data_IF_501021697551
#
_entry.id   IF_501021697551
#
_cell.length_a   1.000
_cell.length_b   1.000
_cell.length_c   1.000
_cell.angle_alpha   90.00
_cell.angle_beta   90.00
_cell.angle_gamma   90.00
#
_symmetry.space_group_name_H-M   'P 1'
#
loop_
_entity.id
_entity.type
_entity.pdbx_description
1 polymer ?
#
# COMPACT_ATOMS: atom_id res chain seq x y z
N UNK A 1 12.46 -32.35 -2.32
CA UNK A 1 12.35 -32.88 -1.06
C UNK A 1 12.99 -32.17 0.17
N UNK A 2 12.39 -31.39 1.05
CA UNK A 2 11.14 -31.78 1.81
C UNK A 2 9.87 -30.75 1.65
N UNK A 3 8.94 -31.27 1.83
CA UNK A 3 7.85 -30.16 2.50
C UNK A 3 7.09 -30.49 3.98
N UNK A 4 7.46 -29.58 4.28
CA UNK A 4 6.82 -29.51 6.02
C UNK A 4 5.41 -30.12 5.83
N UNK A 5 4.84 -31.45 6.22
CA UNK A 5 3.39 -31.79 6.69
C UNK A 5 3.57 -30.91 7.74
N UNK A 6 2.73 -29.74 7.75
CA UNK A 6 2.36 -29.10 9.39
C UNK A 6 1.33 -28.38 9.45
N UNK A 7 0.83 -27.03 8.26
CA UNK A 7 -0.15 -26.51 8.59
C UNK A 7 -1.77 -26.41 8.19
N UNK A 8 -1.67 -28.34 7.59
CA UNK A 8 -3.21 -28.16 7.46
C UNK A 8 -4.07 -28.25 8.65
N UNK A 9 -3.41 -28.52 9.65
CA UNK A 9 -4.27 -28.70 10.88
C UNK A 9 -4.39 -26.97 11.86
N UNK A 10 -3.75 -26.22 11.18
CA UNK A 10 -3.48 -25.21 11.74
C UNK A 10 -4.98 -24.17 11.08
N UNK A 11 -5.24 -24.55 10.12
CA UNK A 11 -5.82 -23.87 9.12
C UNK A 11 -7.59 -24.49 9.02
N UNK A 12 -8.70 -24.12 9.44
CA UNK A 12 -10.11 -24.46 9.36
C UNK A 12 -10.62 -23.72 8.48
N UNK A 13 -11.25 -24.16 6.91
CA UNK A 13 -12.05 -23.43 6.03
C UNK A 13 -12.61 -22.43 6.90
N UNK A 14 -12.48 -21.15 6.24
CA UNK A 14 -13.39 -19.71 6.49
C UNK A 14 -14.64 -19.78 6.16
N UNK A 15 -15.92 -19.19 6.38
CA UNK A 15 -16.78 -19.29 6.12
C UNK A 15 -16.97 -17.56 5.43
N UNK A 16 -17.52 -17.04 4.51
CA UNK A 16 -17.48 -15.74 3.62
C UNK A 16 -17.64 -14.39 4.43
N UNK A 17 -18.30 -14.49 5.66
CA UNK A 17 -18.01 -13.09 6.47
C UNK A 17 -16.84 -13.20 7.77
N UNK A 18 -16.29 -14.76 7.59
CA UNK A 18 -15.09 -14.80 8.93
C UNK A 18 -13.61 -14.51 8.39
N UNK A 19 -12.90 -13.68 9.24
CA UNK A 19 -11.63 -13.97 9.73
C UNK A 19 -10.88 -14.75 10.51
N UNK A 20 -9.60 -14.83 10.82
CA UNK A 20 -9.05 -15.20 11.28
C UNK A 20 -7.99 -14.02 12.13
N UNK A 21 -7.88 -14.31 13.37
CA UNK A 21 -7.01 -13.30 14.46
C UNK A 21 -6.12 -13.93 15.00
N UNK A 22 -4.85 -13.34 15.13
CA UNK A 22 -3.84 -14.19 16.58
C UNK A 22 -4.35 -12.98 17.53
N UNK A 23 -3.96 -13.66 18.84
CA UNK A 23 -3.21 -13.00 20.14
C UNK A 23 -2.06 -13.75 20.77
N UNK A 24 -1.25 -12.44 20.52
CA UNK A 24 0.32 -12.68 20.92
C UNK A 24 0.44 -12.79 22.19
N UNK A 25 1.04 -13.77 22.36
CA UNK A 25 0.87 -14.15 24.45
C UNK A 25 2.50 -13.15 25.35
N UNK A 26 1.97 -12.95 26.20
CA UNK A 26 3.23 -12.46 26.95
C UNK A 26 4.16 -13.13 27.54
N UNK A 27 5.87 -12.79 27.48
CA UNK A 27 7.30 -13.10 27.54
C UNK A 27 6.98 -13.84 29.06
N UNK A 28 6.56 -15.33 28.94
CA UNK A 28 6.92 -16.61 30.28
C UNK A 28 8.23 -15.80 30.96
N UNK A 29 9.70 -16.22 30.09
CA UNK A 29 10.82 -16.00 30.65
C UNK A 29 11.52 -15.29 29.34
N UNK A 30 12.36 -14.93 29.88
CA UNK A 30 13.24 -14.12 28.79
C UNK A 30 14.36 -15.13 28.02
N UNK A 31 14.14 -14.91 26.61
CA UNK A 31 14.98 -16.02 25.24
C UNK A 31 13.65 -16.73 24.87
N UNK A 32 12.18 -16.77 25.66
CA UNK A 32 11.76 -17.37 25.25
C UNK A 32 10.84 -17.46 23.79
N UNK A 33 10.40 -18.02 22.84
CA UNK A 33 10.16 -17.83 21.43
C UNK A 33 8.62 -17.37 21.49
N UNK A 34 8.43 -16.36 20.27
CA UNK A 34 7.05 -15.98 20.68
C UNK A 34 6.05 -16.68 19.99
N UNK A 35 5.01 -16.88 20.93
CA UNK A 35 3.57 -17.61 20.85
C UNK A 35 2.55 -16.92 20.36
N UNK A 36 1.36 -17.73 19.87
CA UNK A 36 0.44 -17.20 19.42
C UNK A 36 -0.52 -17.99 19.48
N UNK A 37 -2.08 -17.85 19.60
CA UNK A 37 -3.32 -18.24 19.36
C UNK A 37 -4.24 -17.99 17.98
N UNK A 38 -4.11 -18.66 17.20
CA UNK A 38 -4.62 -18.39 16.40
C UNK A 38 -6.49 -18.72 16.02
N UNK A 39 -7.34 -17.89 15.88
CA UNK A 39 -9.00 -17.76 16.33
C UNK A 39 -9.80 -17.02 15.07
N UNK A 40 -10.78 -18.35 14.82
CA UNK A 40 -11.54 -17.44 13.65
C UNK A 40 -12.66 -16.59 14.18
N UNK A 41 -12.87 -15.65 13.99
CA UNK A 41 -14.23 -14.41 14.14
C UNK A 41 -15.33 -14.42 13.02
N UNK A 42 -16.31 -13.58 13.46
CA UNK A 42 -17.15 -12.72 12.08
C UNK A 42 -16.51 -11.31 11.97
N UNK A 43 -16.23 -11.09 10.76
CA UNK A 43 -15.80 -9.77 10.33
C UNK A 43 -17.49 -9.12 10.43
N UNK A 44 -17.76 -8.11 11.68
CA UNK A 44 -18.96 -7.38 12.22
C UNK A 44 -17.99 -6.08 12.60
N UNK A 45 -19.15 -5.22 13.05
CA UNK A 45 -19.03 -3.86 13.75
C UNK A 45 -18.70 -4.37 15.46
N UNK A 46 -18.94 -5.40 15.76
CA UNK A 46 -18.70 -6.15 17.09
C UNK A 46 -17.16 -6.15 17.43
N UNK A 47 -16.97 -6.87 16.19
CA UNK A 47 -15.43 -7.21 16.39
C UNK A 47 -14.45 -6.27 17.11
N UNK A 48 -13.72 -6.70 17.53
CA UNK A 48 -12.44 -5.40 18.34
C UNK A 48 -11.35 -6.34 18.19
N UNK A 49 -10.16 -5.14 17.48
CA UNK A 49 -9.00 -6.25 16.57
C UNK A 49 -8.01 -5.66 16.37
N UNK A 50 -6.94 -5.28 15.90
CA UNK A 50 -6.04 -4.59 15.04
C UNK A 50 -5.45 -5.05 13.76
N UNK A 51 -5.29 -4.23 12.66
CA UNK A 51 -4.58 -4.77 11.64
C UNK A 51 -2.78 -4.49 11.75
N UNK A 52 -2.00 -5.51 11.65
CA UNK A 52 -0.44 -5.19 11.15
C UNK A 52 -0.48 -4.76 10.04
N UNK A 53 0.27 -3.64 9.70
CA UNK A 53 0.56 -3.46 7.65
C UNK A 53 2.03 -3.33 8.49
N UNK A 54 3.04 -3.97 7.43
CA UNK A 54 4.22 -4.21 7.53
C UNK A 54 5.04 -4.79 5.93
N UNK A 55 5.97 -4.46 5.78
CA UNK A 55 6.66 -4.86 4.49
C UNK A 55 6.96 -5.75 4.65
N UNK A 56 6.87 -7.08 3.92
CA UNK A 56 6.97 -8.62 3.55
C UNK A 56 8.32 -8.73 3.80
N UNK A 57 9.54 -8.19 3.42
CA UNK A 57 10.63 -8.67 3.55
C UNK A 57 11.34 -9.90 2.83
N UNK A 58 12.68 -9.87 3.52
CA UNK A 58 13.48 -11.30 2.42
C UNK A 58 12.55 -12.41 3.19
N UNK A 59 12.58 -13.83 2.31
CA UNK A 59 12.37 -14.81 2.71
C UNK A 59 13.44 -15.59 3.02
N UNK A 60 14.77 -15.10 2.65
CA UNK A 60 16.22 -16.04 2.81
C UNK A 60 16.29 -16.64 4.31
N UNK A 61 16.11 -15.91 5.28
CA UNK A 61 15.75 -16.17 6.81
C UNK A 61 15.25 -16.16 7.28
N UNK A 62 14.24 -17.34 7.36
CA UNK A 62 12.91 -17.21 7.81
C UNK A 62 12.67 -17.09 9.28
N UNK A 63 12.34 -17.07 10.06
CA UNK A 63 11.85 -17.06 11.83
C UNK A 63 10.96 -17.72 12.31
N UNK A 64 11.46 -19.00 13.32
CA UNK A 64 10.20 -19.62 13.56
C UNK A 64 9.47 -19.08 14.73
N UNK A 65 8.35 -19.18 15.09
CA UNK A 65 7.23 -18.82 16.14
C UNK A 65 6.26 -19.83 16.38
N UNK A 66 5.71 -20.18 17.56
CA UNK A 66 4.40 -21.13 17.65
C UNK A 66 3.28 -20.00 17.51
N UNK A 67 2.65 -20.83 16.90
CA UNK A 67 1.06 -20.76 16.30
C UNK A 67 0.44 -21.99 16.83
N UNK A 68 -0.96 -21.73 18.06
CA UNK A 68 -1.27 -22.72 18.60
C UNK A 68 -0.95 -24.12 19.09
N UNK A 69 0.67 -23.88 19.49
CA UNK A 69 1.40 -25.05 19.69
C UNK A 69 2.23 -25.42 19.08
N UNK A 70 2.35 -25.40 17.26
CA UNK A 70 3.23 -25.21 16.30
C UNK A 70 3.95 -24.61 15.70
N UNK A 71 4.95 -25.45 15.30
CA UNK A 71 5.58 -24.01 14.75
C UNK A 71 5.23 -23.65 13.31
N UNK A 72 5.67 -22.27 13.04
CA UNK A 72 5.21 -21.51 11.85
C UNK A 72 5.74 -20.78 11.54
N UNK A 73 6.54 -20.52 10.30
CA UNK A 73 7.65 -19.68 10.02
C UNK A 73 7.15 -18.34 9.61
N UNK A 74 7.83 -17.67 9.84
CA UNK A 74 7.63 -15.99 9.35
C UNK A 74 8.89 -15.12 8.77
N UNK A 75 9.06 -14.52 8.13
CA UNK A 75 9.73 -13.56 7.77
C UNK A 75 10.62 -12.50 9.00
N UNK A 76 11.99 -12.51 8.39
CA UNK A 76 12.58 -11.59 9.80
C UNK A 76 11.66 -10.20 10.12
N UNK A 77 11.67 -9.76 9.25
CA UNK A 77 10.80 -8.62 9.15
C UNK A 77 9.43 -8.35 10.46
N UNK A 78 8.39 -9.86 9.97
CA UNK A 78 7.09 -9.92 10.78
C UNK A 78 7.57 -10.51 12.16
N UNK A 79 9.01 -11.37 12.48
CA UNK A 79 9.22 -11.71 13.53
C UNK A 79 9.55 -10.13 14.39
N UNK A 80 10.29 -9.57 14.21
CA UNK A 80 10.88 -8.52 14.73
C UNK A 80 9.65 -7.14 14.95
N UNK A 81 8.59 -7.71 14.06
CA UNK A 81 7.29 -6.47 14.36
C UNK A 81 6.18 -7.43 15.42
N UNK A 82 6.50 -8.29 15.47
CA UNK A 82 5.57 -9.00 16.67
C UNK A 82 6.14 -9.10 17.56
N UNK A 83 7.98 -9.48 17.73
CA UNK A 83 8.12 -9.06 19.08
C UNK A 83 8.03 -7.64 19.29
N UNK A 84 8.30 -7.15 19.04
CA UNK A 84 7.74 -5.34 19.28
C UNK A 84 6.55 -5.46 19.41
N UNK A 85 5.31 -5.68 18.90
CA UNK A 85 4.25 -5.88 19.43
C UNK A 85 3.81 -6.22 20.82
N UNK A 86 4.31 -7.75 20.82
CA UNK A 86 4.74 -8.31 22.30
C UNK A 86 4.90 -7.39 23.16
N UNK A 87 6.19 -6.77 23.14
CA UNK A 87 6.67 -6.04 24.55
C UNK A 87 5.45 -4.25 24.61
N UNK A 88 5.36 -3.93 23.52
CA UNK A 88 4.58 -2.81 23.74
C UNK A 88 3.09 -3.17 24.07
N UNK A 89 2.64 -4.47 23.79
CA UNK A 89 0.77 -4.62 24.16
C UNK A 89 1.78 -5.39 26.04
N UNK A 90 2.27 -6.18 26.85
CA UNK A 90 2.52 -7.04 27.98
C UNK A 90 3.53 -6.09 27.98
N UNK A 91 4.67 -5.71 27.99
CA UNK A 91 5.86 -5.25 28.76
C UNK A 91 6.11 -3.46 29.30
N UNK A 92 5.76 -2.90 27.61
CA UNK A 92 5.79 -1.72 28.45
C UNK A 92 4.81 -0.10 28.77
N UNK A 93 3.49 -1.53 27.92
CA UNK A 93 2.07 -1.58 27.83
C UNK A 93 1.84 0.09 27.27
N UNK A 94 2.40 0.42 26.09
CA UNK A 94 2.16 1.67 25.46
C UNK A 94 0.97 0.83 24.72
N UNK A 95 0.75 -0.01 24.51
CA UNK A 95 -0.70 -0.48 23.69
C UNK A 95 -1.60 -1.48 24.36
N UNK A 96 -2.59 -1.27 24.52
CA UNK A 96 -3.70 -1.91 25.06
C UNK A 96 -3.93 -3.28 24.34
N UNK A 97 -3.83 -4.76 25.04
CA UNK A 97 -4.15 -6.15 24.41
C UNK A 97 -5.28 -6.07 23.79
N UNK A 98 -4.90 -6.24 22.22
CA UNK A 98 -6.16 -7.02 21.07
C UNK A 98 -5.42 -8.03 20.24
N UNK A 99 -6.72 -8.90 20.09
CA UNK A 99 -6.53 -9.88 19.20
C UNK A 99 -5.81 -8.64 17.40
N UNK A 100 -4.86 -9.50 17.11
CA UNK A 100 -4.39 -8.50 15.95
C UNK A 100 -4.83 -10.19 14.28
N UNK A 101 -5.06 -9.26 13.69
CA UNK A 101 -4.99 -9.49 12.35
C UNK A 101 -3.84 -9.45 11.45
N UNK A 102 -3.01 -10.10 10.95
CA UNK A 102 -1.70 -10.39 10.04
C UNK A 102 -1.90 -11.01 9.10
N UNK A 103 -2.06 -10.51 7.40
CA UNK A 103 -2.16 -11.37 6.79
C UNK A 103 -1.46 -12.90 6.30
N UNK A 104 -0.08 -12.82 6.64
CA UNK A 104 0.72 -13.40 6.19
C UNK A 104 0.52 -14.93 7.78
N UNK A 105 0.17 -14.54 8.75
CA UNK A 105 -0.42 -15.77 9.66
C UNK A 105 -1.84 -16.20 9.52
N UNK A 106 -2.92 -14.75 9.20
CA UNK A 106 -4.63 -15.12 9.46
C UNK A 106 -5.24 -15.94 8.40
N UNK A 107 -4.34 -15.27 6.73
CA UNK A 107 -4.48 -16.26 5.36
C UNK A 107 -3.65 -17.20 5.54
N UNK A 108 -4.46 -18.61 5.29
CA UNK A 108 -3.76 -19.33 4.70
C UNK A 108 -2.69 -18.93 3.00
N UNK A 109 -1.71 -19.01 3.39
CA UNK A 109 -0.54 -18.72 1.75
C UNK A 109 -0.80 -19.75 1.17
N UNK A 110 -0.85 -20.89 1.92
CA UNK A 110 -1.11 -22.24 0.85
C UNK A 110 -1.92 -22.52 -0.28
N UNK A 111 -3.10 -21.75 0.68
CA UNK A 111 -4.13 -21.99 -0.49
C UNK A 111 -4.99 -20.85 -1.12
N UNK A 112 -4.47 -21.32 -2.35
CA UNK A 112 -5.04 -19.69 -3.39
C UNK A 112 -6.30 -19.63 -3.68
N UNK A 113 -7.53 -20.79 -3.17
CA UNK A 113 -8.67 -20.47 -3.29
C UNK A 113 -9.08 -19.33 -1.79
N UNK A 114 -8.48 -20.01 -1.11
CA UNK A 114 -8.76 -18.79 0.29
C UNK A 114 -7.82 -17.47 0.14
N UNK A 115 -6.53 -17.48 -0.53
CA UNK A 115 -6.36 -16.04 -0.80
C UNK A 115 -6.84 -15.19 -2.07
N UNK A 116 -7.24 -16.11 -2.97
CA UNK A 116 -8.53 -15.08 -3.64
C UNK A 116 -9.51 -14.80 -2.82
N UNK A 117 -9.95 -15.00 -1.93
CA UNK A 117 -11.30 -14.49 -1.61
C UNK A 117 -10.81 -13.75 0.10
N UNK A 118 -9.67 -13.64 0.77
CA UNK A 118 -9.45 -12.93 0.75
C UNK A 118 -8.51 -11.85 0.63
N UNK A 119 -8.27 -11.81 -0.31
CA UNK A 119 -7.11 -10.64 -0.52
C UNK A 119 -8.18 -9.40 -0.92
N UNK A 120 -9.48 -9.65 -1.96
CA UNK A 120 -10.25 -8.70 -2.10
C UNK A 120 -10.89 -8.22 -0.78
N UNK A 121 -10.84 -8.54 -0.09
CA UNK A 121 -11.37 -8.37 1.81
C UNK A 121 -10.63 -7.79 2.40
N UNK A 122 -9.34 -7.66 2.31
CA UNK A 122 -8.68 -6.30 2.57
C UNK A 122 -9.16 -5.14 3.06
N UNK A 123 -9.61 -4.32 2.06
CA UNK A 123 -10.08 -3.19 2.31
C UNK A 123 -11.53 -2.90 3.52
N UNK A 124 -12.17 -4.19 3.91
CA UNK A 124 -13.30 -4.51 4.99
C UNK A 124 -12.45 -4.62 6.24
N UNK A 125 -11.65 -5.56 6.15
CA UNK A 125 -10.27 -5.57 7.25
C UNK A 125 -9.46 -4.77 7.63
N UNK A 126 -9.05 -3.86 7.17
CA UNK A 126 -8.63 -2.65 7.18
C UNK A 126 -9.28 -1.43 7.78
N UNK A 127 -10.54 -1.26 7.16
CA UNK A 127 -11.51 -0.16 7.71
C UNK A 127 -12.19 -0.84 8.51
N UNK A 128 -12.63 -2.14 9.30
CA UNK A 128 -13.20 -2.18 10.04
C UNK A 128 -12.00 -2.64 11.24
N UNK A 129 -10.90 -2.50 11.27
CA UNK A 129 -9.96 -2.83 12.48
C UNK A 129 -10.04 -1.03 13.14
N UNK A 130 -10.13 -1.80 14.66
CA UNK A 130 -9.81 -0.79 15.58
C UNK A 130 -8.98 0.38 15.32
N UNK A 131 -7.41 -0.03 15.17
CA UNK A 131 -6.41 0.69 14.90
C UNK A 131 -5.88 0.05 13.82
N UNK A 132 -4.97 0.19 12.73
CA UNK A 132 -4.04 -0.22 11.99
C UNK A 132 -2.53 0.38 12.93
N UNK A 133 -1.53 -0.50 12.85
CA UNK A 133 -0.08 -0.65 13.10
C UNK A 133 0.74 -0.83 11.85
N UNK A 134 1.04 0.63 11.68
CA UNK A 134 2.21 0.85 10.21
C UNK A 134 3.45 0.36 11.13
N UNK A 135 4.25 -0.89 10.91
CA UNK A 135 5.58 -1.12 11.54
C UNK A 135 6.67 -1.11 10.51
N UNK A 136 7.39 0.29 10.64
CA UNK A 136 8.60 0.81 9.95
C UNK A 136 9.55 -0.04 10.00
N UNK A 137 9.41 -1.23 10.74
CA UNK A 137 11.06 -2.11 11.50
C UNK A 137 11.96 -1.39 12.67
N UNK A 138 12.10 -2.60 13.01
CA UNK A 138 13.57 -2.59 14.08
C UNK A 138 14.36 -0.85 13.56
N UNK A 139 14.71 -0.89 12.15
CA UNK A 139 15.60 -0.42 12.09
C UNK A 139 15.05 0.56 10.25
N UNK A 140 14.08 1.50 10.95
CA UNK A 140 13.41 2.20 9.75
C UNK A 140 13.92 2.62 8.76
N UNK A 141 15.34 3.39 8.75
CA UNK A 141 16.18 3.79 7.88
C UNK A 141 16.77 2.52 6.58
N UNK A 142 16.48 1.14 7.08
CA UNK A 142 17.23 0.40 6.30
C UNK A 142 16.13 -0.34 5.42
N UNK A 143 16.91 -0.41 4.28
CA UNK A 143 15.26 -1.91 3.63
C UNK A 143 15.48 -2.93 3.94
N UNK A 144 14.20 -3.42 4.45
CA UNK A 144 14.28 -4.90 4.73
C UNK A 144 14.71 -5.84 4.01
N UNK A 145 14.74 -5.68 2.64
CA UNK A 145 15.43 -6.98 1.55
C UNK A 145 16.53 -6.96 1.74
N UNK A 146 17.37 -5.87 2.33
CA UNK A 146 18.85 -6.27 2.10
C UNK A 146 19.55 -7.23 3.67
N UNK A 147 19.96 -8.18 3.31
CA UNK A 147 20.98 -8.61 4.56
C UNK A 147 21.95 -8.05 5.06
N UNK A 148 22.15 -7.87 6.19
CA UNK A 148 23.94 -8.00 6.38
C UNK A 148 24.33 -6.59 6.61
N UNK A 149 23.25 -5.88 6.54
CA UNK A 149 24.04 -4.00 7.26
C UNK A 149 24.91 -3.99 7.87
N UNK A 150 25.45 -3.55 8.47
CA UNK A 150 26.45 -3.53 9.97
C UNK A 150 25.69 -2.75 10.89
N UNK A 151 25.73 -3.57 12.11
CA UNK A 151 25.38 -2.70 13.55
C UNK A 151 25.73 -1.66 13.98
N UNK A 152 26.91 -0.32 13.11
CA UNK A 152 27.32 0.29 13.71
C UNK A 152 26.58 1.71 13.81
N UNK A 153 25.18 1.90 13.90
CA UNK A 153 24.83 2.99 14.20
C UNK A 153 23.03 2.58 14.66
N UNK A 154 22.81 1.63 15.62
CA UNK A 154 21.59 1.29 16.20
C UNK A 154 21.16 2.11 17.48
N UNK A 155 22.17 2.92 17.89
CA UNK A 155 22.32 3.69 19.47
C UNK A 155 21.54 4.87 18.93
N UNK A 156 22.15 5.66 17.76
CA UNK A 156 21.90 7.33 17.48
C UNK A 156 20.73 7.11 17.27
N UNK A 157 20.01 5.90 16.10
CA UNK A 157 18.84 6.04 15.58
C UNK A 157 17.94 6.27 16.18
N UNK A 158 17.93 5.00 17.05
CA UNK A 158 17.01 4.43 18.25
C UNK A 158 17.29 5.72 19.08
N UNK A 159 17.63 6.78 19.93
CA UNK A 159 17.53 7.82 20.33
C UNK A 159 17.08 8.74 19.59
N UNK A 160 17.47 9.06 17.81
CA UNK A 160 16.92 9.90 17.48
C UNK A 160 15.16 9.94 17.16
N UNK A 161 14.90 8.51 16.89
CA UNK A 161 13.26 8.21 16.58
C UNK A 161 12.75 8.15 18.07
N UNK A 162 13.70 7.88 18.74
CA UNK A 162 12.65 8.24 20.54
C UNK A 162 12.04 9.71 20.50
N UNK A 163 13.72 10.45 20.82
CA UNK A 163 13.10 12.00 20.92
C UNK A 163 12.31 12.87 20.14
N UNK A 164 12.08 12.11 18.49
CA UNK A 164 11.10 12.60 17.57
C UNK A 164 9.79 12.65 18.14
N UNK A 165 9.51 11.04 18.32
CA UNK A 165 8.06 10.41 18.73
C UNK A 165 7.77 10.92 20.05
N UNK A 166 8.82 11.20 21.03
CA UNK A 166 8.09 11.88 22.11
C UNK A 166 7.83 12.99 22.34
N UNK A 167 8.39 13.98 20.96
CA UNK A 167 8.06 15.14 20.76
C UNK A 167 7.19 15.55 19.97
N UNK A 168 6.69 14.75 18.90
CA UNK A 168 5.49 14.42 18.59
C UNK A 168 4.05 14.02 19.50
N UNK A 169 4.59 13.10 20.12
CA UNK A 169 3.32 13.19 21.27
C UNK A 169 2.97 14.00 21.95
N UNK A 170 4.20 14.97 22.74
CA UNK A 170 3.53 15.55 23.73
C UNK A 170 2.82 17.19 23.35
N UNK A 171 2.59 16.90 21.59
CA UNK A 171 2.17 18.36 20.87
C UNK A 171 3.00 19.46 21.61
N UNK A 172 4.34 19.56 21.71
CA UNK A 172 5.22 20.49 22.10
C UNK A 172 5.25 21.86 20.92
N UNK A 173 4.85 23.07 21.66
CA UNK A 173 4.29 24.49 20.47
C UNK A 173 5.37 24.50 19.24
N UNK A 174 5.23 24.43 18.28
CA UNK A 174 5.69 25.04 17.09
C UNK A 174 7.14 25.82 17.07
N UNK A 175 8.00 26.25 16.38
CA UNK A 175 9.15 26.63 16.95
C UNK A 175 10.06 26.46 15.44
N UNK A 176 11.23 26.69 15.79
CA UNK A 176 12.34 26.12 15.53
C UNK A 176 12.84 25.06 16.14
N UNK A 177 12.82 23.86 15.34
CA UNK A 177 13.07 22.70 15.84
C UNK A 177 14.40 22.33 15.31
N UNK A 178 14.80 21.29 16.27
CA UNK A 178 15.93 20.72 15.89
C UNK A 178 16.56 20.36 14.58
N UNK A 179 17.09 20.60 14.05
CA UNK A 179 18.05 20.10 12.82
C UNK A 179 17.44 18.16 13.08
N UNK A 180 18.37 17.87 13.71
CA UNK A 180 18.19 15.95 13.84
C UNK A 180 16.35 15.96 14.13
N UNK A 181 16.32 16.36 14.65
CA UNK A 181 14.22 15.72 14.31
C UNK A 181 14.03 15.91 13.06
N UNK A 182 13.79 17.31 12.32
CA UNK A 182 13.45 17.58 10.84
C UNK A 182 14.44 16.23 10.52
N UNK A 183 15.51 15.79 10.38
CA UNK A 183 16.18 15.01 9.65
C UNK A 183 15.67 13.66 9.69
N UNK A 184 15.58 13.33 10.67
CA UNK A 184 14.78 12.09 11.00
C UNK A 184 13.78 12.12 10.65
N UNK A 185 12.35 13.24 10.66
CA UNK A 185 11.06 12.45 10.42
C UNK A 185 11.39 12.76 8.17
N UNK A 186 12.09 13.41 8.29
CA UNK A 186 12.45 13.06 6.57
C UNK A 186 12.53 12.33 6.12
N UNK A 187 13.59 11.78 7.28
CA UNK A 187 14.07 10.23 6.60
C UNK A 187 13.35 9.00 6.81
N UNK A 188 12.41 9.19 7.76
CA UNK A 188 11.01 8.70 7.86
C UNK A 188 10.00 8.20 6.92
N UNK A 189 10.28 9.61 6.42
CA UNK A 189 9.16 9.42 5.23
C UNK A 189 9.83 9.18 3.97
N UNK A 190 10.83 8.20 4.26
CA UNK A 190 11.36 8.18 2.65
C UNK A 190 11.39 6.10 2.90
N UNK A 191 10.63 5.76 4.01
CA UNK A 191 10.27 4.54 4.44
C UNK A 191 10.31 3.64 3.73
N UNK A 192 10.60 2.33 3.39
CA UNK A 192 9.53 1.61 1.94
C UNK A 192 8.12 1.32 2.55
N UNK A 193 7.70 0.96 3.31
CA UNK A 193 6.19 0.66 4.11
C UNK A 193 5.56 2.05 3.04
N UNK A 194 6.15 2.92 3.73
CA UNK A 194 5.06 4.33 2.64
C UNK A 194 5.37 4.08 0.96
N UNK A 195 5.89 3.12 0.80
CA UNK A 195 6.04 3.10 -0.69
C UNK A 195 5.36 2.05 -1.59
N UNK A 196 5.01 1.11 -0.19
CA UNK A 196 4.14 0.02 -1.22
C UNK A 196 2.50 0.47 -1.31
N UNK A 197 2.22 0.18 -2.72
CA UNK A 197 0.79 0.63 -3.24
C UNK A 197 -0.58 -0.21 -2.59
N UNK A 198 0.12 -1.11 -1.92
CA UNK A 198 -1.20 -2.36 -0.84
C UNK A 198 -1.08 -1.28 0.24
N UNK A 199 0.07 -0.40 1.14
CA UNK A 199 -0.50 0.63 2.43
C UNK A 199 -1.57 1.64 1.96
N UNK A 200 -1.48 1.93 0.75
CA UNK A 200 -3.12 2.36 0.40
C UNK A 200 -4.38 2.26 1.20
N UNK A 201 -4.26 1.36 0.71
CA UNK A 201 -6.06 0.80 1.40
C UNK A 201 -5.82 0.69 3.21
N UNK A 202 -4.51 0.44 3.60
CA UNK A 202 -4.19 0.16 4.82
C UNK A 202 -4.27 1.26 5.33
N UNK A 203 -4.05 2.35 5.05
CA UNK A 203 -3.97 3.67 5.64
C UNK A 203 -5.35 4.63 5.08
N UNK A 204 -5.23 4.77 4.16
CA UNK A 204 -6.50 5.66 3.50
C UNK A 204 -7.85 5.26 4.07
N UNK A 205 -8.21 3.96 4.53
CA UNK A 205 -9.44 3.25 4.63
C UNK A 205 -9.69 2.93 6.06
N UNK A 206 -8.58 2.85 6.55
CA UNK A 206 -8.82 2.81 8.41
C UNK A 206 -9.62 3.86 9.17
N UNK A 207 -10.06 3.58 9.60
CA UNK A 207 -11.30 4.17 10.61
C UNK A 207 -10.50 5.45 11.49
N UNK A 208 -9.33 5.03 11.96
CA UNK A 208 -8.38 6.42 12.61
C UNK A 208 -7.21 6.18 12.12
N UNK A 209 -6.24 7.38 12.40
CA UNK A 209 -5.15 7.09 11.75
C UNK A 209 -4.38 6.33 12.29
N UNK A 210 -2.89 5.59 11.27
CA UNK A 210 -2.30 4.58 11.53
C UNK A 210 -1.35 4.92 12.57
N UNK A 211 -1.00 4.14 13.74
CA UNK A 211 -0.16 4.14 14.56
C UNK A 211 1.39 3.70 14.15
N UNK A 212 2.16 4.75 13.75
CA UNK A 212 3.47 4.60 13.43
C UNK A 212 4.25 3.69 14.53
N UNK A 213 4.98 2.30 14.06
CA UNK A 213 5.71 2.06 15.15
C UNK A 213 7.15 1.70 14.41
N UNK A 214 7.98 2.28 14.84
CA UNK A 214 9.61 2.40 14.45
C UNK A 214 10.02 1.96 16.03
N UNK A 215 10.81 0.94 15.69
CA UNK A 215 11.69 0.23 16.56
C UNK A 215 10.70 0.05 17.76
N UNK A 216 10.89 0.14 19.18
CA UNK A 216 9.85 0.80 20.34
C UNK A 216 9.63 1.79 20.33
N UNK A 217 9.47 2.58 19.11
CA UNK A 217 8.62 3.94 19.56
C UNK A 217 7.40 3.97 18.99
N UNK A 218 6.20 4.12 19.84
CA UNK A 218 4.70 4.69 18.80
C UNK A 218 4.60 5.97 18.40
N UNK A 219 3.99 6.34 17.43
CA UNK A 219 3.19 7.52 17.73
C UNK A 219 2.18 7.53 16.22
N UNK A 220 1.05 8.52 16.83
CA UNK A 220 -0.02 9.05 15.84
C UNK A 220 0.57 9.19 14.42
N UNK A 221 -0.16 8.96 13.51
CA UNK A 221 0.35 8.89 11.59
C UNK A 221 0.11 10.61 11.40
N UNK A 222 -1.23 11.12 11.98
CA UNK A 222 -1.47 12.14 11.99
C UNK A 222 -1.29 13.63 12.72
N UNK A 223 -0.81 13.38 14.12
CA UNK A 223 0.62 13.94 14.77
C UNK A 223 1.86 13.72 14.16
N UNK A 224 2.24 12.94 13.92
CA UNK A 224 3.48 12.85 12.72
C UNK A 224 3.46 13.93 11.60
N UNK A 225 2.62 13.85 10.68
CA UNK A 225 2.30 14.66 9.53
C UNK A 225 1.80 16.00 9.79
N UNK A 226 1.23 16.40 11.11
CA UNK A 226 1.45 17.36 11.68
C UNK A 226 2.72 18.00 12.03
N UNK A 227 3.22 17.37 12.71
CA UNK A 227 4.50 17.57 13.23
C UNK A 227 5.19 18.33 11.85
N UNK A 228 5.51 17.42 10.85
CA UNK A 228 6.20 17.49 9.27
C UNK A 228 5.60 18.96 8.65
N UNK A 229 4.43 19.07 8.53
CA UNK A 229 3.88 20.48 8.14
C UNK A 229 4.21 21.54 9.17
N UNK A 230 4.38 21.63 10.26
CA UNK A 230 4.43 22.50 11.10
C UNK A 230 6.07 23.23 10.92
N UNK A 231 7.53 21.75 10.10
CA UNK A 231 8.49 22.26 9.92
C UNK A 231 8.42 23.57 8.58
N UNK A 232 9.10 24.82 9.76
CA UNK A 232 9.29 25.49 8.52
C UNK A 232 10.59 25.86 8.12
N UNK A 233 10.66 25.34 7.01
CA UNK A 233 11.95 25.61 5.97
C UNK A 233 11.46 27.44 5.64
N UNK A 234 12.64 27.62 5.28
CA UNK A 234 13.46 29.02 5.01
C UNK A 234 12.09 29.86 3.72
N UNK A 235 11.18 30.52 3.80
CA UNK A 235 10.67 31.04 2.65
C UNK A 235 11.62 30.92 1.18
N UNK A 236 13.15 30.91 1.42
CA UNK A 236 14.11 30.74 0.35
C UNK A 236 14.08 29.49 -0.07
N UNK A 237 14.06 28.36 0.92
CA UNK A 237 14.40 27.12 0.42
C UNK A 237 13.37 25.68 0.65
N UNK A 238 12.50 26.75 0.11
CA UNK A 238 10.63 26.29 -0.56
C UNK A 238 9.91 24.96 -0.46
N UNK A 239 10.11 24.51 0.53
CA UNK A 239 9.41 22.97 1.01
C UNK A 239 8.18 23.98 1.59
N UNK A 240 7.10 24.31 0.32
CA UNK A 240 5.79 24.05 0.62
C UNK A 240 4.94 22.96 0.99
N UNK A 241 3.91 22.39 0.99
CA UNK A 241 2.98 21.34 0.98
C UNK A 241 2.98 20.38 0.06
N UNK A 242 3.44 21.11 -1.31
CA UNK A 242 3.25 20.96 -2.80
C UNK A 242 4.33 19.72 -2.18
N UNK A 243 5.37 19.86 -1.41
CA UNK A 243 6.74 18.75 -1.61
C UNK A 243 6.08 17.30 -1.00
N UNK A 244 5.63 17.47 -0.19
CA UNK A 244 4.93 16.60 0.50
C UNK A 244 4.15 15.68 -0.06
N UNK A 245 3.19 16.18 -1.01
CA UNK A 245 2.29 14.99 -2.33
C UNK A 245 3.36 14.40 -3.05
N UNK A 246 4.03 14.98 -3.24
CA UNK A 246 5.72 14.43 -4.20
C UNK A 246 6.11 12.99 -3.36
N UNK A 247 6.23 13.01 -2.54
CA UNK A 247 5.99 11.78 -1.52
C UNK A 247 5.35 10.76 -1.51
N UNK A 248 5.18 9.36 -1.45
CA UNK A 248 4.83 8.31 -1.17
C UNK A 248 3.81 8.53 0.26
N UNK A 249 4.53 8.81 1.02
CA UNK A 249 3.65 8.93 2.83
C UNK A 249 2.98 10.36 2.70
N UNK A 250 3.56 11.66 2.08
CA UNK A 250 2.83 12.91 2.04
C UNK A 250 1.14 12.01 1.32
N UNK A 251 1.44 11.78 -0.14
CA UNK A 251 0.44 10.78 -0.86
C UNK A 251 -0.87 10.31 -0.11
N UNK A 252 -0.30 9.38 0.74
CA UNK A 252 -1.14 7.94 1.66
C UNK A 252 -2.17 9.49 2.66
N UNK A 253 -1.45 10.25 3.95
CA UNK A 253 -1.44 11.05 4.33
C UNK A 253 -2.64 12.26 3.92
N UNK A 254 -2.65 13.61 2.61
CA UNK A 254 -3.24 14.21 2.38
C UNK A 254 -4.59 13.30 2.10
N UNK A 255 -4.54 12.23 1.04
CA UNK A 255 -5.40 11.39 0.53
C UNK A 255 -6.76 10.96 1.67
N UNK A 256 -5.87 10.64 2.90
CA UNK A 256 -6.62 10.41 3.88
C UNK A 256 -7.18 11.39 4.67
N UNK A 257 -6.38 12.61 5.25
CA UNK A 257 -7.17 13.75 5.37
C UNK A 257 -8.75 14.45 4.42
N UNK A 258 -8.16 14.32 3.15
CA UNK A 258 -9.15 14.56 2.44
C UNK A 258 -10.61 14.11 2.57
N UNK A 259 -10.41 12.38 2.51
CA UNK A 259 -11.70 11.24 2.89
C UNK A 259 -12.26 11.40 4.02
N UNK A 260 -11.43 11.65 5.54
CA UNK A 260 -11.97 11.67 6.63
C UNK A 260 -12.37 10.29 6.71
N UNK A 261 -13.88 10.43 7.91
CA UNK A 261 -14.79 9.38 7.80
C UNK A 261 -15.80 9.26 6.64
N UNK A 262 -15.54 9.68 5.90
CA UNK A 262 -16.43 9.56 4.46
C UNK A 262 -16.23 8.44 3.67
N UNK A 263 -17.63 7.73 3.89
CA UNK A 263 -17.65 6.03 2.85
C UNK A 263 -16.98 6.37 1.39
N UNK A 264 -16.74 5.39 0.83
CA UNK A 264 -16.61 5.20 -0.44
C UNK A 264 -17.43 5.96 -0.94
N UNK A 265 -17.53 6.89 -2.03
CA UNK A 265 -19.00 7.70 -2.52
C UNK A 265 -19.31 6.41 -3.75
N UNK A 266 -20.57 6.74 -4.01
CA UNK A 266 -20.76 5.55 -4.49
C UNK A 266 -21.57 6.11 -5.97
N UNK A 267 -20.95 6.13 -7.25
CA UNK A 267 -20.89 6.80 -8.36
C UNK A 267 -22.00 6.51 -8.85
N UNK A 268 -22.39 8.01 -9.79
CA UNK A 268 -24.07 7.84 -10.21
C UNK A 268 -24.25 7.28 -11.98
N UNK A 269 -22.85 7.21 -12.32
CA UNK A 269 -22.68 6.51 -13.49
C UNK A 269 -21.03 6.13 -13.68
N UNK A 270 -21.14 5.29 -15.19
CA UNK A 270 -19.44 5.26 -15.56
C UNK A 270 -18.45 6.10 -15.52
N UNK A 271 -18.49 7.22 -16.22
CA UNK A 271 -18.18 8.52 -16.08
C UNK A 271 -17.61 9.20 -14.46
N UNK A 272 -18.11 9.28 -13.57
CA UNK A 272 -18.21 9.26 -12.53
C UNK A 272 -16.92 8.35 -11.76
N UNK A 273 -17.20 6.91 -11.89
CA UNK A 273 -15.77 5.98 -11.77
C UNK A 273 -15.09 6.35 -12.41
N UNK A 274 -14.84 5.96 -13.77
CA UNK A 274 -14.09 6.29 -14.19
C UNK A 274 -12.81 7.61 -13.81
N UNK A 275 -13.44 8.66 -14.01
CA UNK A 275 -12.67 10.14 -13.57
C UNK A 275 -12.19 10.05 -11.92
N UNK A 276 -13.06 8.98 -10.55
CA UNK A 276 -11.85 9.31 -9.61
C UNK A 276 -11.39 8.09 -9.76
N UNK A 277 -11.44 6.96 -10.34
CA UNK A 277 -10.71 5.75 -10.64
C UNK A 277 -9.23 6.38 -11.52
N UNK A 278 -9.11 7.28 -11.81
CA UNK A 278 -8.40 7.81 -12.92
C UNK A 278 -7.47 8.90 -11.94
N UNK A 279 -7.94 9.98 -10.69
CA UNK A 279 -7.53 10.18 -9.74
C UNK A 279 -7.09 9.63 -9.18
N UNK A 280 -7.15 8.82 -8.60
CA UNK A 280 -6.58 7.46 -7.65
C UNK A 280 -5.27 6.90 -8.10
N UNK A 281 -5.53 6.33 -9.47
CA UNK A 281 -4.32 5.84 -10.35
C UNK A 281 -3.06 7.22 -9.77
N UNK A 282 -3.39 8.07 -10.75
CA UNK A 282 -2.56 9.43 -10.90
C UNK A 282 -2.01 9.29 -9.66
N UNK A 283 -2.85 10.02 -8.42
CA UNK A 283 -2.39 9.79 -6.88
C UNK A 283 -1.72 9.12 -6.54
N UNK A 284 -1.66 7.80 -6.25
CA UNK A 284 -0.62 6.23 -6.12
C UNK A 284 0.14 6.34 -6.93
N UNK A 285 0.26 6.65 -8.06
CA UNK A 285 1.62 6.58 -9.48
C UNK A 285 2.92 5.75 -8.95
N UNK A 286 3.39 6.80 -7.89
CA UNK A 286 4.50 6.25 -7.46
C UNK A 286 5.06 5.32 -6.53
N UNK A 287 3.78 4.55 -6.14
CA UNK A 287 3.45 3.59 -5.15
C UNK A 287 4.25 2.47 -5.52
N UNK A 288 4.99 1.55 -5.25
CA UNK A 288 5.56 0.48 -5.82
C UNK A 288 4.67 -0.58 -5.46
N UNK A 289 4.65 -2.02 -6.43
CA UNK A 289 4.22 -3.21 -6.74
C UNK A 289 5.23 -4.27 -6.88
N UNK A 290 5.09 -5.11 -5.78
CA UNK A 290 5.89 -6.21 -6.52
C UNK A 290 5.30 -7.12 -7.83
N UNK A 291 3.83 -7.25 -7.73
CA UNK A 291 3.30 -7.56 -9.38
C UNK A 291 2.65 -6.33 -10.07
N UNK A 292 3.01 -5.90 -11.04
CA UNK A 292 3.17 -4.73 -12.09
C UNK A 292 1.02 -4.30 -11.63
N UNK A 293 -0.16 -5.84 -11.97
CA UNK A 293 -1.45 -5.12 -12.07
C UNK A 293 -1.33 -5.06 -10.80
N UNK A 294 -0.78 -4.39 -9.29
CA UNK A 294 -1.27 -4.32 -8.11
C UNK A 294 -1.48 -2.80 -7.99
N UNK A 295 -0.83 -2.02 -9.15
CA UNK A 295 -0.74 -0.39 -9.29
C UNK A 295 -2.10 -0.46 -9.23
N UNK A 296 -3.32 -1.03 -10.04
CA UNK A 296 -4.44 -0.63 -10.50
C UNK A 296 -5.11 -1.58 -9.32
N UNK A 297 -5.25 -2.69 -9.40
CA UNK A 297 -5.89 -3.71 -8.62
C UNK A 297 -6.02 -2.98 -6.42
N UNK A 298 -4.95 -2.73 -5.70
CA UNK A 298 -4.72 -2.05 -5.04
C UNK A 298 -5.76 -1.01 -4.73
N UNK A 299 -5.68 -0.06 -5.79
CA UNK A 299 -6.43 1.61 -5.24
C UNK A 299 -8.03 1.16 -6.00
N UNK A 300 -8.43 -0.01 -6.60
CA UNK A 300 -10.18 -0.38 -6.88
C UNK A 300 -10.88 0.13 -5.21
N UNK A 301 -10.21 -0.27 -4.45
CA UNK A 301 -10.65 -0.30 -2.81
C UNK A 301 -10.64 0.77 -2.25
N UNK A 302 -10.76 2.36 -3.00
CA UNK A 302 -10.87 3.81 -3.22
C UNK A 302 -11.72 4.20 -3.83
N UNK A 303 -12.40 3.64 -4.95
CA UNK A 303 -13.88 3.64 -5.30
C UNK A 303 -14.60 2.57 -5.53
N UNK A 304 -16.19 3.29 -5.61
CA UNK A 304 -17.07 1.94 -5.37
C UNK A 304 -17.17 1.03 -6.54
N UNK A 305 -17.11 -0.09 -6.56
CA UNK A 305 -17.44 -1.08 -7.99
C UNK A 305 -18.51 -1.76 -7.89
N UNK A 306 -19.81 -0.44 -7.84
CA UNK A 306 -21.29 -1.60 -8.29
C UNK A 306 -21.42 -1.31 -9.61
N UNK A 307 -20.38 -0.73 -10.30
CA UNK A 307 -20.85 0.05 -11.69
C UNK A 307 -19.89 -0.48 -12.66
N UNK A 308 -18.56 -1.03 -11.93
CA UNK A 308 -17.57 -2.08 -12.54
C UNK A 308 -18.43 -2.73 -13.48
N UNK A 309 -17.43 -2.73 -14.83
CA UNK A 309 -17.66 -4.09 -15.52
C UNK A 309 -16.63 -5.27 -14.80
N UNK A 310 -17.84 -5.96 -15.34
CA UNK A 310 -17.08 -7.50 -15.27
C UNK A 310 -15.82 -8.09 -15.57
N UNK A 311 -15.30 -7.78 -16.55
CA UNK A 311 -14.12 -7.81 -16.97
C UNK A 311 -13.15 -6.46 -16.45
N UNK A 312 -13.19 -5.73 -15.80
CA UNK A 312 -12.36 -5.14 -15.02
C UNK A 312 -12.15 -5.97 -14.08
N UNK A 313 -12.77 -7.09 -13.39
CA UNK A 313 -12.53 -7.45 -12.33
C UNK A 313 -11.63 -8.26 -11.78
N UNK A 314 -10.71 -7.75 -10.47
CA UNK A 314 -9.90 -8.28 -10.27
C UNK A 314 -9.19 -9.81 -10.70
N UNK A 315 -8.37 -10.20 -11.74
CA UNK A 315 -8.02 -11.83 -11.81
C UNK A 315 -6.59 -11.24 -12.15
N UNK A 316 -5.92 -11.96 -11.62
CA UNK A 316 -4.17 -12.97 -11.46
C UNK A 316 -4.10 -13.63 -12.62
N UNK A 317 -5.03 -14.65 -12.95
CA UNK A 317 -4.75 -14.83 -14.10
C UNK A 317 -4.55 -14.23 -15.79
N UNK A 318 -4.74 -13.25 -15.80
CA UNK A 318 -4.95 -12.27 -16.94
C UNK A 318 -3.23 -12.07 -17.06
N UNK A 319 -3.12 -12.18 -18.33
CA UNK A 319 -1.91 -11.44 -18.87
C UNK A 319 -1.72 -9.48 -18.54
N UNK A 320 -0.79 -9.18 -18.25
CA UNK A 320 -0.68 -8.19 -17.70
C UNK A 320 -0.98 -6.79 -18.92
N UNK A 321 -0.92 -7.52 -20.42
CA UNK A 321 -1.32 -6.07 -21.22
C UNK A 321 -2.88 -5.83 -21.55
N UNK A 322 -3.66 -7.20 -21.28
CA UNK A 322 -4.69 -7.88 -21.36
C UNK A 322 -5.79 -6.73 -20.04
N UNK A 323 -4.57 -6.86 -19.08
CA UNK A 323 -5.01 -6.07 -17.65
C UNK A 323 -4.60 -4.48 -18.23
N UNK A 324 -4.21 -3.74 -18.25
CA UNK A 324 -3.66 -2.40 -18.85
C UNK A 324 -4.68 -2.01 -20.14
N UNK A 325 -4.79 -3.15 -21.27
CA UNK A 325 -5.03 -2.61 -22.44
C UNK A 325 -6.90 -2.13 -21.66
N UNK A 326 -7.91 -2.77 -21.17
CA UNK A 326 -9.44 -2.91 -20.80
C UNK A 326 -9.30 -1.90 -19.71
N UNK A 327 -8.37 -1.58 -19.00
CA UNK A 327 -8.35 -0.53 -17.86
C UNK A 327 -8.50 0.65 -18.98
N UNK A 328 -7.30 0.29 -20.22
CA UNK A 328 -6.94 2.03 -20.46
C UNK A 328 -8.30 2.47 -21.39
N UNK A 329 -8.95 1.56 -22.17
CA UNK A 329 -10.16 1.51 -22.94
C UNK A 329 -11.17 2.32 -22.32
N UNK A 330 -11.35 1.35 -20.55
CA UNK A 330 -12.66 2.37 -20.07
C UNK A 330 -12.26 3.24 -19.24
N UNK A 331 -10.69 4.05 -18.96
CA UNK A 331 -10.76 5.53 -18.53
C UNK A 331 -11.10 6.50 -19.95
N UNK A 332 -10.22 5.56 -21.14
CA UNK A 332 -10.32 7.05 -22.35
C UNK A 332 -11.67 7.01 -22.82
N UNK A 333 -12.67 5.81 -22.81
CA UNK A 333 -13.84 6.02 -23.13
C UNK A 333 -15.06 6.83 -22.44
N UNK A 334 -15.02 7.05 -21.15
CA UNK A 334 -15.70 7.34 -20.03
C UNK A 334 -15.26 8.34 -19.72
N UNK A 335 -13.91 9.35 -19.99
CA UNK A 335 -13.13 10.49 -19.43
C UNK A 335 -12.97 11.26 -19.97
N UNK A 336 -12.46 10.99 -21.35
CA UNK A 336 -11.84 11.47 -22.44
C UNK A 336 -10.43 12.22 -21.92
N UNK A 337 -9.92 11.75 -20.97
CA UNK A 337 -8.54 12.25 -20.60
C UNK A 337 -7.60 11.86 -21.04
N UNK A 338 -6.75 12.33 -21.85
CA UNK A 338 -5.53 11.94 -22.75
C UNK A 338 -4.21 11.99 -21.82
N UNK A 339 -4.58 12.48 -20.62
CA UNK A 339 -2.67 12.72 -19.92
C UNK A 339 -2.20 11.44 -19.86
N UNK A 340 -3.26 10.06 -19.66
CA UNK A 340 -2.38 9.30 -19.58
C UNK A 340 -1.39 8.50 -21.01
N UNK A 341 -1.25 9.21 -22.05
CA UNK A 341 -1.11 8.59 -23.21
C UNK A 341 0.85 8.84 -23.06
N UNK A 342 1.12 9.94 -22.25
CA UNK A 342 2.09 10.02 -21.66
C UNK A 342 2.72 8.78 -21.23
N UNK A 343 2.45 7.75 -20.63
CA UNK A 343 2.59 6.58 -20.17
C UNK A 343 2.34 5.28 -21.17
N UNK A 344 2.26 5.74 -22.48
CA UNK A 344 2.24 5.10 -23.82
C UNK A 344 3.60 5.51 -24.24
N UNK A 345 4.65 5.66 -23.99
CA UNK A 345 6.16 6.55 -25.14
C UNK A 345 6.66 5.18 -25.13
N UNK A 346 6.91 4.40 -24.32
CA UNK A 346 7.68 3.13 -24.86
C UNK A 346 6.91 1.88 -25.55
N UNK A 347 7.87 1.40 -26.71
CA UNK A 347 7.43 0.02 -27.49
C UNK A 347 6.56 -1.12 -27.13
N UNK A 348 5.90 -1.23 -26.84
CA UNK A 348 5.63 -2.59 -26.02
C UNK A 348 4.85 -3.78 -26.91
N UNK A 349 5.61 -4.93 -27.00
CA UNK A 349 4.97 -6.02 -28.10
C UNK A 349 3.95 -6.21 -27.57
N UNK A 350 2.90 -6.69 -28.83
CA UNK A 350 1.64 -7.04 -28.68
C UNK A 350 0.88 -6.11 -27.79
N UNK A 351 0.60 -5.15 -27.86
CA UNK A 351 -0.52 -4.03 -27.53
C UNK A 351 -0.33 -2.72 -28.02
N UNK A 352 -1.93 -1.92 -28.22
CA UNK A 352 -2.29 -1.15 -28.65
C UNK A 352 -0.95 0.03 -28.12
N UNK A 353 -0.35 0.76 -29.26
CA UNK A 353 0.89 2.10 -28.74
C UNK A 353 0.01 3.13 -28.48
N UNK A 354 -1.39 3.05 -27.80
CA UNK A 354 -1.98 4.04 -26.76
C UNK A 354 -2.30 3.78 -25.60
N UNK A 355 -2.25 2.42 -25.17
CA UNK A 355 -2.41 1.74 -23.95
C UNK A 355 -1.15 2.28 -23.19
N UNK A 356 -1.53 2.86 -21.87
CA UNK A 356 -0.58 3.42 -21.03
C UNK A 356 0.46 2.06 -20.26
N UNK A 357 1.11 2.16 -20.09
CA UNK A 357 2.05 0.68 -18.89
C UNK A 357 1.49 1.53 -17.44
N UNK A 358 0.78 0.85 -16.89
CA UNK A 358 0.50 1.71 -15.43
C UNK A 358 1.36 0.94 -14.67
N UNK A 359 2.04 0.24 -14.83
CA UNK A 359 3.63 -0.05 -14.04
C UNK A 359 4.27 0.74 -13.81
N UNK A 360 4.36 1.97 -14.24
CA UNK A 360 5.37 2.97 -14.18
C UNK A 360 5.31 4.02 -13.18
N UNK A 361 5.64 4.91 -12.40
CA UNK A 361 5.47 5.99 -12.17
C UNK A 361 5.66 7.43 -12.96
N UNK A 362 4.83 8.16 -12.69
CA UNK A 362 4.44 9.87 -13.49
C UNK A 362 5.45 10.69 -12.30
N UNK A 363 6.31 11.39 -13.33
CA UNK A 363 7.00 12.21 -12.34
C UNK A 363 5.77 13.14 -12.61
N UNK A 364 5.29 14.10 -11.65
CA UNK A 364 4.46 15.04 -12.00
C UNK A 364 4.85 16.24 -12.59
N UNK A 365 4.59 16.28 -14.04
CA UNK A 365 4.45 17.16 -14.55
C UNK A 365 3.36 17.77 -14.81
N UNK A 366 3.20 19.13 -14.58
CA UNK A 366 1.64 19.38 -14.84
C UNK A 366 1.21 19.47 -16.18
N UNK A 367 0.69 18.28 -16.95
CA UNK A 367 0.38 18.42 -18.08
C UNK A 367 -1.24 18.96 -18.15
N UNK A 368 -1.59 20.24 -19.27
CA UNK A 368 -2.79 20.47 -19.05
C UNK A 368 -3.71 19.25 -19.26
N UNK A 369 -5.26 19.11 -18.69
CA UNK A 369 -5.73 18.21 -18.85
C UNK A 369 -6.21 18.30 -20.72
N UNK A 370 -5.72 17.65 -21.42
CA UNK A 370 -6.73 17.39 -23.08
C UNK A 370 -7.69 16.23 -22.92
N UNK A 371 -8.79 16.94 -23.22
CA UNK A 371 -9.98 16.31 -23.05
C UNK A 371 -10.04 16.09 -24.24
N UNK A 372 -10.56 14.73 -24.87
CA UNK A 372 -11.12 14.42 -26.22
C UNK A 372 -12.60 13.71 -25.83
N UNK A 373 -12.72 13.28 -27.66
CA UNK A 373 -13.76 12.01 -27.79
C UNK A 373 -13.27 10.70 -28.12
N UNK A 374 -12.44 10.06 -27.40
CA UNK A 374 -11.67 8.50 -28.64
C UNK A 374 -12.96 7.84 -29.01
N UNK A 375 -12.94 7.53 -30.30
CA UNK A 375 -13.45 6.23 -30.83
C UNK A 375 -12.35 4.95 -31.01
N UNK A 376 -13.16 4.01 -30.71
CA UNK A 376 -12.22 2.76 -31.02
C UNK A 376 -12.93 1.55 -32.02
N UNK A 377 -11.81 0.72 -32.78
CA UNK A 377 -12.46 0.01 -33.35
C UNK A 377 -13.46 -1.33 -32.38
N UNK A 378 -13.73 -2.00 -33.54
CA UNK A 378 -14.65 -3.09 -33.22
C UNK A 378 -14.00 -4.04 -32.23
N UNK A 379 -12.91 -4.18 -32.46
CA UNK A 379 -11.86 -5.30 -31.79
C UNK A 379 -11.37 -4.08 -30.48
N UNK A 380 -11.26 -2.79 -30.15
CA UNK A 380 -10.89 -1.92 -29.57
C UNK A 380 -9.64 -2.02 -30.02
N UNK A 381 -8.66 -2.18 -30.81
CA UNK A 381 -7.11 -2.43 -31.19
C UNK A 381 -6.79 -0.49 -31.70
N UNK A 382 -7.79 -0.28 -32.24
CA UNK A 382 -7.23 1.46 -32.54
C UNK A 382 -8.01 2.58 -31.78
N UNK A 383 -7.55 3.66 -31.37
CA UNK A 383 -7.79 4.44 -31.09
C UNK A 383 -7.68 5.40 -32.01
N UNK A 384 -9.02 6.02 -32.10
CA UNK A 384 -9.44 7.63 -33.31
C UNK A 384 -9.63 8.86 -32.66
N UNK A 385 -8.69 9.44 -32.30
CA UNK A 385 -9.37 11.60 -31.93
C UNK A 385 -9.31 11.70 -32.88
N UNK A 386 -10.19 12.76 -33.04
CA UNK A 386 -10.45 13.83 -33.96
C UNK A 386 -9.34 14.53 -34.85
N UNK A 387 -9.05 14.38 -35.85
CA UNK A 387 -7.76 14.76 -36.63
C UNK A 387 -6.82 13.77 -36.57
N UNK A 388 -6.55 12.67 -35.60
CA UNK A 388 -5.79 11.82 -35.09
C UNK A 388 -5.60 10.42 -35.13
N UNK A 389 -5.09 9.48 -35.98
CA UNK A 389 -5.36 8.06 -35.82
C UNK A 389 -4.42 7.33 -34.69
N UNK A 390 -4.53 6.43 -33.75
CA UNK A 390 -3.48 6.11 -33.30
C UNK A 390 -3.73 4.31 -33.20
N UNK A 391 -2.41 3.73 -33.53
CA UNK A 391 -2.61 2.41 -33.93
C UNK A 391 -1.46 1.25 -33.22
N UNK A 392 -1.66 0.13 -33.16
CA UNK A 392 -0.15 -0.59 -32.66
C UNK A 392 1.04 -0.28 -33.51
N UNK A 393 2.35 0.33 -32.66
CA UNK A 393 3.20 0.06 -33.21
C UNK A 393 4.06 -0.91 -34.37
N UNK A 394 3.95 -0.90 -35.78
CA UNK A 394 3.82 -1.68 -36.15
C UNK A 394 5.56 -1.14 -36.65
N UNK A 395 5.94 -1.95 -37.19
CA UNK A 395 7.66 -1.94 -37.31
C UNK A 395 7.89 -1.75 -39.16
N UNK A 396 7.17 -1.71 -39.96
CA UNK A 396 6.88 -1.19 -41.10
C UNK A 396 5.98 -0.03 -41.72
N UNK A 397 7.29 0.87 -41.12
CA UNK A 397 7.32 2.14 -42.49
C UNK A 397 8.34 2.22 -43.22
N UNK A 398 8.28 1.36 -44.52
CA UNK A 398 8.96 2.05 -45.30
C UNK A 398 8.51 3.00 -45.97
N UNK A 399 9.58 4.21 -45.95
CA UNK A 399 9.22 5.48 -46.27
C UNK A 399 9.00 5.68 -47.82
N UNK A 400 7.54 5.25 -47.91
CA UNK A 400 7.10 5.66 -49.29
C UNK A 400 7.41 6.88 -49.97
N UNK A 401 8.12 6.50 -51.35
CA UNK A 401 8.58 6.89 -52.70
C UNK A 401 8.13 8.15 -52.32
N UNK A 402 8.49 9.99 -52.06
CA UNK A 402 7.72 11.21 -52.25
C UNK A 402 7.39 11.16 -53.60
N UNK A 403 5.95 11.71 -53.90
CA UNK A 403 5.92 12.14 -55.58
C UNK A 403 6.54 13.14 -55.96
N UNK A 404 7.61 12.85 -57.20
CA UNK A 404 7.99 13.74 -58.10
C UNK A 404 7.39 15.09 -58.38
#
# INVERSE_FOLDING_TARGET
MNTPRSTAHLYKPLKDSSIRLITVKPRRKYGTKIECTLQTATLDNSLKYRALSYVWGSTSDPKTITVNGREFNVTHNLFEGLQQLRESMHGDKTLEVFPVWVDAICINQNDLYEKARQVPRMKDIYSQAREVLGWLGARPFLDPFIEGSPSAGYDENDISIGALFNHVNSEAERGNFDLNLIRTAMSLCKNVWFTRIWVVQEVVLSNKAPLLMANKHVTDMDKFFQFIKSIRVDPNEGTSMKNLTVMPAGSLWVTRQERGSTPVVVHKDRKTLATSLLEVIKIFSKQEATLPVDKIYAVLSLVSTERFPVDLTPDYALPLDQVHHAYARFLFEHTGDLTLLIRSMEKRDNIPSWVPDFSLGISYVPIPKYLAHPSFSADGHDMTIQGYHITVFTEDLDPAPRPD
#
